data_IF_560018822956
#
_entry.id   IF_560018822956
#
_cell.length_a   1.000
_cell.length_b   1.000
_cell.length_c   1.000
_cell.angle_alpha   90.00
_cell.angle_beta   90.00
_cell.angle_gamma   90.00
#
_symmetry.space_group_name_H-M   'P 1'
#
loop_
_entity.id
_entity.type
_entity.pdbx_description
1 polymer ?
#
# COMPACT_ATOMS: atom_id res chain seq x y z
N UNK A 1 -18.74 34.58 25.82
CA UNK A 1 -17.51 34.46 25.92
C UNK A 1 -16.86 33.41 25.99
N UNK A 2 -16.84 32.64 27.20
CA UNK A 2 -16.11 31.83 27.76
C UNK A 2 -16.76 30.59 27.20
N UNK A 3 -18.26 30.30 26.80
CA UNK A 3 -18.41 28.70 25.87
C UNK A 3 -18.17 29.16 24.75
N UNK A 4 -18.00 29.80 24.56
CA UNK A 4 -18.08 30.00 22.27
C UNK A 4 -16.28 29.78 22.16
N UNK A 5 -15.44 30.33 23.44
CA UNK A 5 -13.97 29.93 23.06
C UNK A 5 -14.07 28.01 23.81
N UNK A 6 -14.66 27.94 24.76
CA UNK A 6 -14.22 26.71 24.93
C UNK A 6 -14.52 25.30 24.31
N UNK A 7 -15.74 25.60 23.73
CA UNK A 7 -16.54 24.96 22.23
C UNK A 7 -15.89 24.96 20.97
N UNK A 8 -14.97 26.03 20.94
CA UNK A 8 -14.07 26.50 19.51
C UNK A 8 -13.22 25.70 20.20
N UNK A 9 -12.32 25.10 20.99
CA UNK A 9 -11.20 24.70 21.80
C UNK A 9 -11.36 23.04 21.38
N UNK A 10 -12.49 22.64 21.81
CA UNK A 10 -12.98 21.13 21.88
C UNK A 10 -13.49 20.71 20.04
N UNK A 11 -13.68 21.77 19.69
CA UNK A 11 -13.84 21.23 18.27
C UNK A 11 -12.51 21.11 17.37
N UNK A 12 -11.61 22.39 17.50
CA UNK A 12 -9.92 22.33 16.88
C UNK A 12 -9.70 21.06 17.53
N UNK A 13 -9.75 20.81 18.63
CA UNK A 13 -8.93 19.64 19.32
C UNK A 13 -9.69 17.84 18.54
N UNK A 14 -10.77 17.99 18.32
CA UNK A 14 -11.48 17.05 17.64
C UNK A 14 -10.82 16.42 16.11
N UNK A 15 -11.30 17.92 15.33
CA UNK A 15 -10.46 18.06 13.99
C UNK A 15 -8.92 17.35 14.15
N UNK A 16 -7.83 17.84 15.09
CA UNK A 16 -7.00 17.63 15.07
C UNK A 16 -6.48 16.10 15.51
N UNK A 17 -7.64 15.61 16.52
CA UNK A 17 -7.52 13.99 16.79
C UNK A 17 -7.52 13.56 15.00
N UNK A 18 -8.72 14.02 14.53
CA UNK A 18 -8.94 13.34 13.32
C UNK A 18 -7.88 13.38 12.21
N UNK A 19 -6.90 14.23 11.89
CA UNK A 19 -6.52 14.95 11.05
C UNK A 19 -4.91 13.71 11.62
N UNK A 20 -4.75 13.45 12.48
CA UNK A 20 -3.78 12.67 13.00
C UNK A 20 -3.79 11.45 12.36
N UNK A 21 -5.14 10.71 13.01
CA UNK A 21 -5.48 9.71 12.68
C UNK A 21 -5.76 9.28 11.00
N UNK A 22 -5.85 10.25 10.13
CA UNK A 22 -5.86 9.99 8.94
C UNK A 22 -4.08 9.97 8.39
N UNK A 23 -3.62 10.84 8.80
CA UNK A 23 -1.78 10.86 8.68
C UNK A 23 -1.11 9.29 9.25
N UNK A 24 -2.06 8.81 9.98
CA UNK A 24 -1.38 7.50 10.67
C UNK A 24 -1.56 6.49 9.84
N UNK A 25 -2.55 6.71 8.97
CA UNK A 25 -3.48 5.39 8.00
C UNK A 25 -1.96 5.68 6.53
N UNK A 26 -2.39 7.57 6.16
CA UNK A 26 -1.44 7.18 5.11
C UNK A 26 0.16 7.14 5.15
N UNK A 27 0.21 6.85 6.29
CA UNK A 27 1.77 6.69 6.78
C UNK A 27 1.87 4.38 6.58
N UNK A 28 0.59 4.40 6.57
CA UNK A 28 0.65 3.02 6.65
C UNK A 28 0.72 2.42 5.25
N UNK A 29 0.04 2.54 4.92
CA UNK A 29 0.15 2.41 3.42
C UNK A 29 1.36 2.70 2.74
N UNK A 30 2.28 3.87 3.10
CA UNK A 30 3.25 4.18 2.08
C UNK A 30 4.61 3.44 2.55
N UNK A 31 4.10 2.57 4.06
CA UNK A 31 5.27 1.92 4.00
C UNK A 31 4.90 0.44 3.71
N UNK A 32 3.59 0.10 3.86
CA UNK A 32 2.70 -1.43 2.69
C UNK A 32 3.70 -0.72 1.44
N UNK A 33 3.91 0.24 0.91
CA UNK A 33 4.30 0.52 -0.64
C UNK A 33 5.80 -0.07 -0.54
N UNK A 34 6.56 0.24 0.03
CA UNK A 34 7.72 0.31 0.45
C UNK A 34 8.17 -1.16 0.31
N UNK A 35 7.46 -1.98 0.98
CA UNK A 35 7.61 -3.37 1.40
C UNK A 35 7.43 -3.98 -0.04
N UNK A 36 6.32 -3.74 -0.68
CA UNK A 36 6.19 -4.23 -2.00
C UNK A 36 7.08 -4.04 -3.08
N UNK A 37 7.56 -2.58 -3.25
CA UNK A 37 8.66 -2.21 -4.40
C UNK A 37 9.88 -3.15 -3.72
N UNK A 38 9.69 -3.34 -2.21
CA UNK A 38 11.71 -4.08 -1.80
C UNK A 38 11.40 -5.59 -2.56
N UNK A 39 9.75 -6.04 -1.77
CA UNK A 39 9.61 -7.58 -2.43
C UNK A 39 9.82 -7.61 -4.43
N UNK A 40 8.93 -7.09 -4.88
CA UNK A 40 8.86 -6.95 -6.32
C UNK A 40 10.83 -6.75 -6.94
N UNK A 41 11.79 -6.14 -6.09
CA UNK A 41 12.86 -5.83 -6.52
C UNK A 41 14.26 -7.18 -5.76
N UNK A 42 13.53 -7.81 -4.79
CA UNK A 42 14.44 -8.83 -4.04
C UNK A 42 13.96 -10.53 -4.74
N UNK A 43 12.49 -10.04 -5.22
CA UNK A 43 12.18 -11.47 -6.85
C UNK A 43 12.69 -11.24 -8.11
N UNK A 44 13.93 -10.43 -8.58
CA UNK A 44 14.32 -10.14 -9.14
C UNK A 44 13.45 -10.33 -10.75
N UNK A 45 13.44 -11.32 -11.46
CA UNK A 45 12.86 -11.46 -13.07
C UNK A 45 11.20 -11.98 -12.86
N UNK A 46 11.07 -12.54 -11.58
CA UNK A 46 9.81 -13.27 -11.18
C UNK A 46 9.63 -12.72 -9.61
N UNK A 47 8.49 -12.64 -9.31
CA UNK A 47 8.50 -12.13 -8.30
C UNK A 47 6.82 -12.43 -7.50
N UNK A 48 6.58 -12.90 -6.88
CA UNK A 48 5.17 -12.96 -5.72
C UNK A 48 4.99 -12.54 -4.46
N UNK A 49 4.01 -11.78 -4.67
CA UNK A 49 3.46 -10.94 -3.53
C UNK A 49 2.19 -11.21 -2.77
N UNK A 50 2.56 -11.60 -1.61
CA UNK A 50 1.58 -12.08 -0.63
C UNK A 50 0.37 -10.61 -0.19
N UNK A 51 -0.75 -11.15 -1.04
CA UNK A 51 -1.66 -10.40 -0.32
C UNK A 51 -2.18 -9.27 1.42
N UNK A 52 -1.99 -10.83 2.16
CA UNK A 52 -2.07 -10.64 3.53
C UNK A 52 -0.44 -9.44 4.03
N UNK A 53 0.29 -10.33 3.59
CA UNK A 53 1.71 -9.10 4.49
C UNK A 53 1.61 -7.82 3.60
N UNK A 54 0.95 -7.46 2.70
CA UNK A 54 0.92 -5.84 2.12
C UNK A 54 -0.33 -5.10 2.37
N UNK A 55 -0.89 -5.75 3.70
CA UNK A 55 -1.87 -5.18 4.36
C UNK A 55 -1.27 -3.48 4.76
N UNK A 56 -1.91 -2.22 4.41
CA UNK A 56 -3.72 -2.10 4.30
C UNK A 56 -3.59 -1.91 2.48
N UNK A 57 -2.74 -2.83 1.76
CA UNK A 57 -2.97 -2.30 0.31
C UNK A 57 -3.99 -3.34 -0.24
N UNK A 58 -4.67 -2.78 -0.91
CA UNK A 58 -5.60 -3.20 -1.92
C UNK A 58 -4.86 -3.92 -3.36
N UNK A 59 -5.20 -5.55 -4.31
CA UNK A 59 -4.52 -6.04 -4.64
C UNK A 59 -4.35 -4.91 -6.01
N UNK A 60 -5.37 -3.93 -6.67
CA UNK A 60 -5.02 -2.63 -7.37
C UNK A 60 -4.20 -2.12 -7.14
N UNK A 61 -4.05 -2.13 -6.06
CA UNK A 61 -2.28 -0.58 -5.74
C UNK A 61 -1.65 -1.75 -5.44
N UNK A 62 -1.62 -2.67 -5.36
CA UNK A 62 -0.06 -3.57 -5.41
C UNK A 62 0.55 -3.61 -6.50
N UNK A 63 -0.93 -3.96 -8.13
CA UNK A 63 -0.81 -4.10 -9.02
C UNK A 63 -0.15 -2.53 -9.67
N UNK A 64 -0.48 -1.98 -9.36
CA UNK A 64 -0.05 -0.07 -9.41
C UNK A 64 1.20 -0.04 -9.06
N UNK A 65 1.83 -0.13 -8.16
CA UNK A 65 2.87 -0.27 -7.46
C UNK A 65 3.86 -0.91 -8.59
N UNK A 66 3.29 -2.59 -8.45
CA UNK A 66 4.39 -3.32 -9.49
C UNK A 66 4.68 -2.71 -10.68
N UNK A 67 3.35 -1.86 -11.19
CA UNK A 67 3.57 -1.82 -12.93
C UNK A 67 4.52 -0.14 -12.83
N UNK A 68 4.31 0.73 -11.94
CA UNK A 68 5.73 1.63 -11.57
C UNK A 68 6.91 1.26 -11.56
N UNK A 69 6.84 -0.15 -11.23
CA UNK A 69 8.52 -0.23 -10.76
C UNK A 69 8.86 -1.34 -12.19
N UNK A 70 7.90 -2.07 -12.70
CA UNK A 70 8.44 -2.16 -14.32
C UNK A 70 8.15 -3.37 -14.34
N UNK A 71 7.30 -4.03 -13.54
CA UNK A 71 6.49 -5.37 -13.43
C UNK A 71 5.32 -5.08 -14.49
N UNK A 72 4.94 -7.09 -14.81
CA UNK A 72 3.67 -6.93 -15.06
C UNK A 72 3.04 -8.13 -14.70
N UNK A 73 1.88 -7.93 -14.49
CA UNK A 73 1.12 -8.49 -13.55
C UNK A 73 0.82 -9.98 -14.44
N UNK A 74 0.78 -10.99 -13.65
CA UNK A 74 0.56 -12.25 -14.41
C UNK A 74 -0.75 -13.54 -14.14
N UNK A 75 -1.28 -12.67 -12.80
CA UNK A 75 -2.48 -13.69 -12.38
C UNK A 75 -2.09 -14.10 -10.74
N UNK A 76 -3.36 -14.45 -10.10
CA UNK A 76 -3.51 -14.61 -8.56
C UNK A 76 -2.14 -16.09 -8.62
N UNK A 77 -1.47 -15.91 -7.86
CA UNK A 77 -0.86 -17.54 -7.29
C UNK A 77 -1.49 -18.32 -6.24
N UNK A 78 -2.09 -18.73 -6.30
CA UNK A 78 -1.83 -20.11 -5.05
C UNK A 78 -0.88 -20.05 -4.55
N UNK A 79 -0.29 -19.49 -3.01
CA UNK A 79 1.01 -20.20 -2.70
C UNK A 79 0.24 -21.02 -1.36
N UNK A 80 1.15 -22.00 -1.41
CA UNK A 80 1.01 -23.31 0.06
C UNK A 80 0.48 -22.95 1.04
N UNK A 81 -0.47 -23.42 1.87
CA UNK A 81 -1.19 -23.29 3.30
C UNK A 81 -2.35 -21.54 3.18
N UNK A 82 -2.91 -21.99 1.64
CA UNK A 82 -4.01 -21.17 1.34
C UNK A 82 -4.32 -19.85 1.40
N UNK A 83 -3.11 -18.69 1.29
CA UNK A 83 -2.73 -17.54 1.00
C UNK A 83 -2.83 -17.25 -0.11
N UNK A 84 -3.31 -16.23 -1.09
CA UNK A 84 -3.26 -15.38 -1.67
C UNK A 84 -2.40 -15.03 -2.23
N UNK A 85 -1.29 -14.78 -3.15
CA UNK A 85 -0.27 -14.40 -3.67
C UNK A 85 -0.53 -13.76 -5.54
N UNK A 86 -0.11 -12.12 -5.34
CA UNK A 86 0.26 -11.86 -6.59
C UNK A 86 1.17 -12.03 -7.63
N UNK A 87 1.12 -12.97 -8.57
CA UNK A 87 2.51 -12.75 -9.68
C UNK A 87 2.74 -11.75 -10.21
N UNK A 88 4.28 -11.78 -10.29
CA UNK A 88 4.62 -10.78 -11.32
C UNK A 88 5.74 -11.22 -12.37
N UNK A 89 6.52 -10.24 -13.15
CA UNK A 89 6.74 -10.58 -14.23
C UNK A 89 8.19 -9.00 -14.48
N UNK A 90 9.39 -9.32 -14.15
CA UNK A 90 10.03 -7.88 -14.86
C UNK A 90 9.68 -7.88 -16.67
N UNK A 91 9.05 -6.73 -16.45
CA UNK A 91 8.78 -6.27 -18.47
C UNK A 91 10.15 -6.26 -18.55
N UNK A 92 10.95 -6.95 -19.57
CA UNK A 92 12.20 -6.41 -20.34
C UNK A 92 11.36 -5.33 -21.02
N UNK A 93 12.31 -4.19 -21.29
CA UNK A 93 12.02 -3.07 -21.63
C UNK A 93 12.24 -3.08 -23.31
N UNK A 94 11.43 -3.54 -24.04
CA UNK A 94 11.21 -3.29 -25.41
C UNK A 94 10.08 -2.40 -25.69
N UNK A 95 10.49 -1.12 -25.76
CA UNK A 95 10.00 -0.04 -26.90
C UNK A 95 10.49 -0.78 -28.01
N UNK A 96 9.52 -1.33 -28.28
CA UNK A 96 9.10 -1.17 -30.12
C UNK A 96 7.94 -0.52 -30.81
#
# INVERSE_FOLDING_TARGET
MVELVMGTLIFVLVVLMAAARVKARLQDVDKARDRVRKELLDGGETAKIRIFESHPLSDVQIIEVARSEGFAYRGVGAEGAGYAALDFVKGTGRHD
#
